data_IF_926937765426
#
_entry.id   IF_926937765426
#
_cell.length_a   1.000
_cell.length_b   1.000
_cell.length_c   1.000
_cell.angle_alpha   90.00
_cell.angle_beta   90.00
_cell.angle_gamma   90.00
#
_symmetry.space_group_name_H-M   'P 1'
#
loop_
_entity.id
_entity.type
_entity.pdbx_description
1 polymer ?
#
# COMPACT_ATOMS: atom_id res chain seq x y z
N UNK A 1 -22.24 18.15 0.38
CA UNK A 1 -21.11 17.29 1.26
C UNK A 1 -20.13 16.48 0.96
N UNK A 2 -19.18 17.13 0.49
CA UNK A 2 -17.76 15.93 -0.13
C UNK A 2 -17.35 15.41 1.15
N UNK A 3 -17.78 14.10 1.01
CA UNK A 3 -17.22 12.84 2.03
C UNK A 3 -15.52 13.16 1.65
N UNK A 4 -14.78 13.75 2.91
CA UNK A 4 -13.46 13.33 2.33
C UNK A 4 -12.63 11.72 2.33
N UNK A 5 -13.18 11.39 1.41
CA UNK A 5 -12.91 9.69 0.87
C UNK A 5 -11.52 9.10 1.42
N UNK A 6 -10.25 10.21 1.25
CA UNK A 6 -9.02 10.19 1.53
C UNK A 6 -8.58 8.86 2.70
N UNK A 7 -8.92 8.79 4.16
CA UNK A 7 -8.78 8.20 5.71
C UNK A 7 -9.38 6.82 5.47
N UNK A 8 -10.67 6.60 4.72
CA UNK A 8 -11.20 5.34 4.21
C UNK A 8 -10.93 4.47 3.36
N UNK A 9 -10.54 5.00 2.26
CA UNK A 9 -9.84 4.03 1.04
C UNK A 9 -8.39 4.03 1.77
N UNK A 10 -7.75 4.32 2.02
CA UNK A 10 -6.21 3.97 2.80
C UNK A 10 -6.15 3.20 3.47
N UNK A 11 -7.72 3.29 4.84
CA UNK A 11 -7.73 2.23 5.97
C UNK A 11 -8.16 0.94 4.92
N UNK A 12 -8.35 0.82 3.83
CA UNK A 12 -9.14 -0.12 3.55
C UNK A 12 -7.95 -1.17 2.82
N UNK A 13 -6.79 -0.41 2.37
CA UNK A 13 -5.85 -0.57 1.94
C UNK A 13 -4.89 -1.59 2.92
N UNK A 14 -4.21 -0.56 4.27
CA UNK A 14 -3.46 -1.06 5.23
C UNK A 14 -3.35 -2.04 6.07
N UNK A 15 -5.25 -2.24 6.20
CA UNK A 15 -5.42 -3.42 6.81
C UNK A 15 -5.87 -4.55 6.01
N UNK A 16 -5.86 -4.84 4.84
CA UNK A 16 -5.54 -5.98 4.37
C UNK A 16 -4.45 -6.36 4.32
N UNK A 17 -3.43 -5.27 3.76
CA UNK A 17 -2.20 -5.53 3.51
C UNK A 17 -1.37 -5.76 4.88
N UNK A 18 -2.11 -4.99 5.67
CA UNK A 18 -1.29 -5.46 7.64
C UNK A 18 -1.56 -7.25 7.98
N UNK A 19 -2.78 -7.46 7.59
CA UNK A 19 -3.20 -8.69 7.99
C UNK A 19 -2.51 -9.58 7.04
N UNK A 20 -2.13 -9.67 5.77
CA UNK A 20 -1.36 -10.47 4.78
C UNK A 20 -0.07 -10.35 5.56
N UNK A 21 0.33 -9.71 5.97
CA UNK A 21 1.77 -9.56 6.07
C UNK A 21 1.62 -10.44 7.77
N UNK A 22 0.96 -10.13 8.49
CA UNK A 22 0.83 -11.06 9.67
C UNK A 22 0.62 -12.51 9.28
N UNK A 23 -0.03 -13.15 8.31
CA UNK A 23 -0.43 -14.36 7.95
C UNK A 23 1.33 -15.00 7.43
N UNK A 24 1.83 -13.89 6.36
CA UNK A 24 2.76 -14.53 5.67
C UNK A 24 4.17 -14.61 7.32
N UNK A 25 3.97 -13.47 7.93
CA UNK A 25 4.85 -13.52 9.10
C UNK A 25 4.81 -14.63 10.05
N UNK A 26 3.32 -15.11 9.77
CA UNK A 26 3.51 -16.34 10.81
C UNK A 26 4.50 -18.15 10.43
N UNK A 27 4.68 -17.74 8.89
CA UNK A 27 5.02 -18.93 8.25
C UNK A 27 7.08 -18.38 8.60
N UNK A 28 6.89 -17.30 8.55
CA UNK A 28 8.69 -17.09 8.50
C UNK A 28 9.62 -17.94 9.53
N UNK A 29 9.06 -18.54 10.43
CA UNK A 29 9.62 -20.13 11.13
C UNK A 29 10.11 -20.98 10.60
N UNK A 30 9.42 -21.17 9.29
CA UNK A 30 9.14 -22.47 8.79
C UNK A 30 10.21 -22.02 7.56
N UNK A 31 10.05 -20.95 6.63
CA UNK A 31 10.92 -20.29 5.49
C UNK A 31 12.24 -19.98 6.20
N UNK A 32 12.51 -19.46 7.41
CA UNK A 32 14.21 -19.27 7.83
C UNK A 32 15.20 -19.88 7.20
N UNK A 33 14.84 -21.14 8.07
CA UNK A 33 15.68 -21.93 8.10
C UNK A 33 16.50 -22.87 6.47
N UNK A 34 15.30 -22.48 5.62
CA UNK A 34 15.55 -23.16 4.13
C UNK A 34 16.14 -21.56 3.09
N UNK A 35 15.84 -20.38 3.38
CA UNK A 35 16.29 -19.27 2.66
C UNK A 35 17.64 -18.96 2.91
N UNK A 36 17.73 -19.10 4.39
CA UNK A 36 18.55 -17.88 4.89
C UNK A 36 19.70 -18.49 5.72
N UNK A 37 19.45 -19.60 6.08
CA UNK A 37 20.63 -20.77 7.32
C UNK A 37 21.84 -20.85 6.52
N UNK A 38 22.97 -20.92 7.15
CA UNK A 38 23.80 -21.40 6.18
C UNK A 38 24.69 -22.67 6.51
N UNK A 39 23.65 -23.42 7.24
CA UNK A 39 23.52 -24.79 7.58
C UNK A 39 22.99 -25.51 6.58
N UNK A 40 22.90 -26.55 5.57
CA UNK A 40 22.17 -27.53 5.34
C UNK A 40 21.04 -27.41 6.19
N UNK A 41 19.63 -27.34 5.34
CA UNK A 41 18.24 -27.76 6.34
C UNK A 41 18.02 -29.18 6.03
N UNK A 42 17.57 -29.88 7.67
CA UNK A 42 17.51 -31.23 7.78
C UNK A 42 16.28 -32.00 6.61
N UNK A 43 16.35 -32.74 6.59
CA UNK A 43 15.28 -33.05 5.69
C UNK A 43 14.09 -33.28 6.35
N UNK A 44 14.09 -33.25 7.97
CA UNK A 44 12.52 -33.37 8.81
C UNK A 44 11.98 -31.78 8.63
N UNK A 45 12.84 -30.79 8.43
CA UNK A 45 12.34 -29.62 8.59
C UNK A 45 11.39 -29.18 7.74
N UNK A 46 11.93 -30.12 5.99
CA UNK A 46 10.94 -30.30 4.83
C UNK A 46 9.67 -30.89 5.32
N UNK A 47 9.50 -31.82 6.33
CA UNK A 47 8.23 -32.66 6.77
C UNK A 47 7.59 -31.55 7.48
N UNK A 48 8.07 -30.97 8.53
CA UNK A 48 7.10 -29.78 9.23
C UNK A 48 6.67 -29.22 8.51
N UNK A 49 7.50 -28.07 7.47
CA UNK A 49 6.82 -27.09 6.76
C UNK A 49 5.74 -28.04 5.85
N UNK A 50 5.62 -29.13 5.27
CA UNK A 50 4.78 -30.09 4.37
C UNK A 50 3.32 -30.06 4.97
N UNK A 51 3.53 -30.91 6.33
CA UNK A 51 2.79 -31.01 7.39
C UNK A 51 1.91 -29.82 7.63
N UNK A 52 2.79 -28.46 7.90
CA UNK A 52 2.13 -27.19 7.73
C UNK A 52 0.76 -26.63 7.05
N UNK A 53 1.77 -26.71 5.67
CA UNK A 53 1.11 -26.12 4.68
C UNK A 53 -0.23 -27.46 4.31
N UNK A 54 -0.02 -28.85 4.12
CA UNK A 54 -1.03 -30.00 3.86
C UNK A 54 -2.43 -29.50 5.78
N UNK A 55 -1.71 -28.95 6.50
CA UNK A 55 -2.78 -28.63 7.35
C UNK A 55 -3.83 -27.27 7.31
N UNK A 56 -2.39 -26.15 6.44
CA UNK A 56 -3.29 -25.03 5.58
C UNK A 56 -4.32 -25.20 4.68
N UNK A 57 -3.89 -26.39 3.76
CA UNK A 57 -5.00 -26.66 2.38
C UNK A 57 -5.86 -27.50 3.42
N UNK A 58 -6.40 -27.87 3.93
CA UNK A 58 -6.87 -28.87 4.38
C UNK A 58 -7.95 -27.88 5.55
N UNK A 59 -8.12 -27.08 5.35
CA UNK A 59 -8.36 -25.91 6.16
C UNK A 59 -10.31 -25.66 5.55
N UNK A 60 -11.26 -25.78 6.53
CA UNK A 60 -12.45 -25.48 5.68
C UNK A 60 -12.31 -24.45 4.90
N UNK A 61 -13.06 -24.68 3.87
CA UNK A 61 -13.13 -24.19 2.75
C UNK A 61 -13.53 -22.23 2.75
N UNK A 62 -13.99 -22.28 4.07
CA UNK A 62 -14.43 -20.59 4.65
C UNK A 62 -13.44 -19.38 4.15
N UNK A 63 -12.34 -20.48 5.27
CA UNK A 63 -10.85 -19.84 5.57
C UNK A 63 -10.69 -18.96 4.01
N UNK A 64 -10.32 -19.46 3.06
CA UNK A 64 -9.82 -18.92 1.44
C UNK A 64 -10.73 -18.19 0.91
N UNK A 65 -12.34 -18.28 1.01
CA UNK A 65 -13.30 -17.42 0.85
C UNK A 65 -13.10 -16.36 1.70
N UNK A 66 -12.83 -16.35 3.13
CA UNK A 66 -12.71 -14.73 3.51
C UNK A 66 -11.62 -14.16 3.14
N UNK A 67 -9.92 -14.66 3.24
CA UNK A 67 -8.82 -14.79 2.24
C UNK A 67 -9.17 -13.51 1.35
N UNK A 68 -9.79 -14.31 -0.03
CA UNK A 68 -10.17 -13.86 -0.81
C UNK A 68 -11.07 -12.43 -1.17
N UNK A 69 -11.94 -12.28 -0.33
CA UNK A 69 -12.88 -11.14 0.20
C UNK A 69 -11.78 -9.83 0.69
N UNK A 70 -10.92 -10.56 1.70
CA UNK A 70 -9.99 -9.34 1.85
C UNK A 70 -8.94 -9.12 1.00
N UNK A 71 -8.44 -9.65 -0.15
CA UNK A 71 -7.69 -9.55 -1.07
C UNK A 71 -9.04 -8.26 -2.04
N UNK A 72 -10.11 -8.61 -2.36
CA UNK A 72 -11.18 -8.01 -2.81
C UNK A 72 -11.36 -6.43 -2.73
N UNK A 73 -11.52 -6.47 -1.03
CA UNK A 73 -11.48 -5.01 -0.27
C UNK A 73 -9.97 -4.24 -0.33
N UNK A 74 -8.84 -4.91 -0.32
CA UNK A 74 -7.87 -3.88 -0.77
C UNK A 74 -8.03 -3.39 -2.30
N UNK A 75 -8.08 -4.36 -2.79
CA UNK A 75 -8.01 -4.04 -4.52
C UNK A 75 -8.79 -3.05 -4.38
N UNK A 76 -10.30 -2.96 -3.87
CA UNK A 76 -11.15 -1.61 -4.04
C UNK A 76 -10.82 -0.66 -3.94
N UNK A 77 -10.33 -0.66 -2.69
CA UNK A 77 -9.70 0.61 -1.96
C UNK A 77 -8.73 1.27 -3.20
N UNK A 78 -8.08 0.65 -3.71
CA UNK A 78 -6.62 1.00 -4.69
C UNK A 78 -7.36 2.02 -5.84
N UNK A 79 -8.19 1.17 -6.07
CA UNK A 79 -8.95 1.24 -7.75
C UNK A 79 -9.79 2.54 -7.26
N UNK A 80 -10.50 2.37 -5.57
CA UNK A 80 -10.81 3.47 -5.62
C UNK A 80 -10.67 5.25 -5.05
N UNK A 81 -9.20 5.15 -4.79
CA UNK A 81 -8.01 6.03 -4.71
C UNK A 81 -7.98 6.51 -6.12
N UNK A 82 -7.36 5.86 -7.21
CA UNK A 82 -7.18 5.82 -8.21
C UNK A 82 -8.55 6.67 -9.23
N UNK A 83 -9.32 6.49 -9.25
CA UNK A 83 -10.76 7.21 -9.86
C UNK A 83 -10.70 8.69 -9.42
N UNK A 84 -10.28 9.36 -8.40
CA UNK A 84 -9.91 10.53 -7.95
C UNK A 84 -8.32 11.41 -8.06
N UNK A 85 -8.02 11.91 -9.51
CA UNK A 85 -7.12 12.66 -10.22
C UNK A 85 -6.76 13.72 -9.50
N UNK A 86 -5.39 13.44 -8.99
CA UNK A 86 -3.86 14.16 -8.36
C UNK A 86 -2.79 13.96 -8.83
N UNK A 87 -1.85 14.75 -9.19
CA UNK A 87 -1.08 13.66 -9.69
C UNK A 87 0.04 13.35 -8.98
N UNK A 88 -0.22 13.27 -7.35
CA UNK A 88 0.45 12.16 -6.02
C UNK A 88 -0.62 11.27 -5.87
N UNK A 89 -1.52 11.19 -6.43
CA UNK A 89 -2.20 9.77 -6.54
C UNK A 89 -2.04 9.27 -7.23
N UNK A 90 -1.97 9.92 -8.58
CA UNK A 90 -1.57 8.89 -9.72
C UNK A 90 0.09 8.14 -9.75
N UNK A 91 1.39 9.00 -8.79
CA UNK A 91 2.35 8.31 -8.82
C UNK A 91 2.06 7.40 -7.37
N UNK A 92 1.53 7.19 -6.91
CA UNK A 92 1.76 6.40 -5.15
C UNK A 92 0.85 5.81 -5.23
N UNK A 93 -0.49 6.31 -5.50
CA UNK A 93 -1.58 4.52 -5.98
C UNK A 93 -1.39 3.72 -6.87
N UNK A 94 -1.21 4.37 -8.20
CA UNK A 94 -0.69 3.64 -9.44
C UNK A 94 0.15 2.57 -9.58
N UNK A 95 1.41 3.22 -8.28
CA UNK A 95 2.84 2.05 -8.44
C UNK A 95 2.22 1.28 -6.98
N UNK A 96 1.09 1.70 -6.34
CA UNK A 96 0.89 0.86 -5.11
C UNK A 96 -0.46 -0.61 -5.85
N UNK A 97 -1.03 -0.17 -7.00
CA UNK A 97 -2.16 -0.82 -7.75
C UNK A 97 -0.80 -1.86 -8.38
N UNK A 98 0.14 -1.15 -9.19
CA UNK A 98 0.87 -2.05 -10.23
C UNK A 98 1.95 -3.52 -8.73
N UNK A 99 1.85 -3.27 -7.88
CA UNK A 99 2.87 -4.00 -6.59
C UNK A 99 1.61 -4.78 -6.14
N UNK A 100 0.15 -4.32 -5.98
CA UNK A 100 -0.33 -5.20 -5.61
C UNK A 100 -0.93 -6.40 -6.44
N UNK A 101 -0.82 -5.90 -7.64
CA UNK A 101 -1.48 -6.87 -8.72
C UNK A 101 -0.05 -7.60 -9.04
N UNK A 102 1.34 -7.41 -8.85
CA UNK A 102 2.37 -8.51 -9.06
C UNK A 102 1.67 -9.51 -8.04
N UNK A 103 1.42 -8.91 -6.27
CA UNK A 103 1.50 -9.97 -5.32
C UNK A 103 0.61 -10.60 -5.69
N UNK A 104 -0.60 -10.24 -6.42
CA UNK A 104 -2.13 -11.09 -6.41
C UNK A 104 -1.46 -12.52 -7.72
N UNK A 105 -0.41 -11.82 -8.31
CA UNK A 105 -0.18 -12.65 -9.34
C UNK A 105 1.02 -13.92 -8.82
N UNK A 106 1.83 -13.18 -7.83
CA UNK A 106 2.58 -14.70 -7.02
C UNK A 106 1.52 -15.41 -6.02
N UNK A 107 0.81 -14.85 -5.37
CA UNK A 107 -0.65 -15.46 -5.19
C UNK A 107 -0.97 -16.56 -5.43
N UNK A 108 -1.44 -16.19 -6.97
CA UNK A 108 -2.06 -17.35 -7.64
C UNK A 108 -1.23 -18.67 -8.28
N UNK A 109 -0.38 -17.51 -8.67
CA UNK A 109 0.68 -18.52 -9.96
C UNK A 109 1.40 -19.53 -9.12
N UNK A 110 1.89 -19.24 -7.84
CA UNK A 110 2.68 -19.75 -7.02
C UNK A 110 2.82 -20.35 -5.66
N UNK A 111 1.75 -19.50 -5.00
CA UNK A 111 1.46 -19.79 -3.32
C UNK A 111 0.28 -20.83 -3.61
N UNK A 112 -1.32 -20.82 -4.44
CA UNK A 112 -1.84 -21.43 -4.25
C UNK A 112 -1.72 -22.79 -5.13
N UNK A 113 -0.93 -22.55 -5.91
CA UNK A 113 -0.44 -23.76 -6.89
C UNK A 113 0.78 -24.62 -5.83
N UNK A 114 1.75 -24.08 -5.16
CA UNK A 114 2.81 -25.02 -4.29
C UNK A 114 1.65 -25.10 -3.51
N UNK A 115 0.86 -24.62 -2.89
CA UNK A 115 -0.18 -25.54 -1.56
C UNK A 115 -1.09 -26.49 -2.08
N UNK A 116 -1.26 -26.52 -3.44
CA UNK A 116 -2.54 -27.34 -3.77
C UNK A 116 -1.34 -28.84 -4.45
N UNK A 117 -0.22 -28.82 -4.75
CA UNK A 117 0.88 -29.56 -5.24
C UNK A 117 1.46 -30.35 -3.46
N UNK A 118 1.98 -29.33 -2.81
CA UNK A 118 2.49 -29.89 -1.67
C UNK A 118 1.40 -31.02 -0.62
N UNK A 119 0.09 -30.27 -0.85
CA UNK A 119 -1.20 -31.01 -0.38
C UNK A 119 -1.40 -32.70 -1.09
N UNK A 120 -0.93 -32.48 -2.72
CA UNK A 120 -1.77 -33.83 -3.39
C UNK A 120 -0.39 -34.81 -3.18
N UNK A 121 0.64 -34.19 -2.72
CA UNK A 121 2.28 -34.88 -2.18
C UNK A 121 2.62 -35.46 -3.18
N UNK A 122 2.42 -34.60 -4.91
CA UNK A 122 3.32 -34.93 -6.02
C UNK A 122 4.18 -33.90 -6.12
N UNK A 123 5.30 -34.52 -6.11
CA UNK A 123 6.55 -33.92 -7.01
C UNK A 123 7.18 -34.64 -7.68
N UNK A 124 7.88 -33.85 -8.26
CA UNK A 124 8.94 -34.73 -9.74
C UNK A 124 8.58 -35.46 -10.54
N UNK A 125 9.25 -36.39 -11.09
CA UNK A 125 7.72 -37.22 -12.00
C UNK A 125 6.87 -37.41 -12.69
N UNK A 126 5.86 -37.66 -10.69
CA UNK A 126 4.69 -37.84 -11.17
C UNK A 126 3.57 -37.04 -11.31
N UNK A 127 4.45 -35.39 -11.65
CA UNK A 127 3.33 -34.46 -12.18
C UNK A 127 3.57 -34.34 -13.84
N UNK A 128 4.92 -35.34 -14.35
CA UNK A 128 5.31 -35.47 -16.06
C UNK A 128 3.90 -36.05 -16.84
N UNK A 129 4.05 -35.38 -17.26
CA UNK A 129 2.81 -36.01 -18.24
C UNK A 129 3.23 -36.02 -19.78
N UNK A 130 4.78 -35.87 -19.71
CA UNK A 130 5.81 -36.02 -21.24
C UNK A 130 6.84 -36.33 -20.81
N UNK A 131 8.28 -37.32 -21.22
CA UNK A 131 9.17 -37.12 -20.50
C UNK A 131 10.39 -35.89 -20.94
N UNK A 132 9.52 -34.64 -21.44
CA UNK A 132 10.25 -33.51 -21.51
C UNK A 132 10.13 -32.62 -20.38
N UNK A 133 8.81 -33.01 -19.85
CA UNK A 133 8.17 -32.15 -18.37
C UNK A 133 9.43 -32.82 -17.40
N UNK A 134 9.53 -34.23 -17.56
CA UNK A 134 10.83 -34.90 -16.16
C UNK A 134 12.01 -33.75 -16.00
N UNK A 135 12.28 -32.88 -16.71
CA UNK A 135 13.56 -32.45 -16.76
C UNK A 135 13.47 -31.17 -15.85
N UNK A 136 12.23 -30.38 -16.40
CA UNK A 136 12.02 -29.33 -16.09
C UNK A 136 11.13 -29.52 -14.37
N UNK A 137 10.63 -30.14 -13.82
CA UNK A 137 10.03 -30.34 -12.35
C UNK A 137 11.10 -30.46 -11.54
N UNK A 138 10.33 -29.56 -10.98
CA UNK A 138 11.17 -29.44 -9.40
C UNK A 138 10.87 -30.68 -8.70
N UNK A 139 12.16 -31.02 -8.07
CA UNK A 139 12.03 -31.80 -6.69
C UNK A 139 11.03 -31.53 -5.51
N UNK A 140 10.60 -32.53 -4.41
CA UNK A 140 10.12 -31.79 -3.57
C UNK A 140 10.49 -30.37 -2.48
N UNK A 141 11.95 -30.62 -2.41
CA UNK A 141 12.65 -29.82 -1.69
C UNK A 141 12.63 -28.44 -2.48
N UNK A 142 13.17 -28.51 -3.57
CA UNK A 142 13.12 -27.17 -4.19
C UNK A 142 11.40 -26.88 -4.94
N UNK A 143 10.57 -27.28 -4.85
CA UNK A 143 9.09 -26.57 -4.83
C UNK A 143 9.30 -26.37 -3.42
N UNK A 144 9.55 -26.66 -2.59
CA UNK A 144 9.02 -25.99 -1.19
C UNK A 144 10.22 -24.81 -0.96
N UNK A 145 11.14 -25.07 -1.24
CA UNK A 145 11.98 -23.82 -1.62
C UNK A 145 11.40 -22.76 -2.25
N UNK A 146 11.14 -22.74 -3.62
CA UNK A 146 10.52 -22.01 -4.36
C UNK A 146 9.14 -21.60 -3.39
N UNK A 147 8.28 -21.95 -3.32
CA UNK A 147 6.56 -22.08 -2.00
C UNK A 147 7.48 -20.69 -1.06
N UNK A 148 8.54 -21.31 -0.64
CA UNK A 148 8.97 -20.04 0.83
C UNK A 148 9.36 -18.52 -0.16
N UNK A 149 10.01 -19.10 -1.21
CA UNK A 149 10.84 -17.81 -1.93
C UNK A 149 9.33 -16.77 -1.96
N UNK A 150 8.33 -17.32 -2.40
CA UNK A 150 7.78 -16.49 -3.21
C UNK A 150 6.87 -15.89 -1.80
N UNK A 151 6.57 -16.85 -0.82
CA UNK A 151 6.61 -16.05 0.61
C UNK A 151 7.12 -14.79 0.75
N UNK A 152 8.16 -14.66 0.73
CA UNK A 152 9.38 -13.71 0.54
C UNK A 152 8.87 -12.35 -0.08
N UNK A 153 9.02 -13.12 -1.41
CA UNK A 153 8.71 -11.94 -2.56
C UNK A 153 7.29 -11.31 -1.99
N UNK A 154 6.17 -11.91 -2.04
CA UNK A 154 5.05 -11.60 -1.10
C UNK A 154 4.96 -10.34 -0.31
N UNK A 155 5.92 -10.74 0.44
CA UNK A 155 6.26 -9.72 1.97
C UNK A 155 6.58 -8.65 1.20
N UNK A 156 8.15 -8.21 0.94
CA UNK A 156 8.48 -7.39 -0.19
C UNK A 156 7.95 -6.45 -0.89
N UNK A 157 6.88 -7.22 -1.63
CA UNK A 157 5.58 -6.33 -2.20
C UNK A 157 4.94 -5.65 -1.57
N UNK A 158 4.34 -6.79 -0.22
CA UNK A 158 3.21 -5.75 0.14
C UNK A 158 3.81 -4.96 1.16
N UNK A 159 5.06 -5.08 1.70
CA UNK A 159 5.59 -4.10 2.18
C UNK A 159 6.07 -3.09 1.40
N UNK A 160 6.29 -3.18 -0.01
CA UNK A 160 6.21 -1.73 -0.67
C UNK A 160 4.98 -0.80 -0.78
N UNK A 161 3.89 -1.66 -1.06
CA UNK A 161 2.47 -1.05 -0.63
C UNK A 161 2.43 -0.11 0.66
N UNK A 162 2.60 -0.26 1.82
CA UNK A 162 2.62 0.38 2.72
C UNK A 162 3.27 1.21 3.01
N UNK A 163 4.85 0.91 1.93
CA UNK A 163 5.74 2.24 2.81
C UNK A 163 4.94 3.66 1.39
N UNK A 164 4.35 2.91 0.19
CA UNK A 164 3.99 3.82 -0.55
C UNK A 164 2.83 4.66 -0.49
N UNK A 165 1.86 3.88 0.65
CA UNK A 165 0.36 4.80 1.13
C UNK A 165 1.17 5.82 2.05
N UNK A 166 2.14 4.97 3.14
CA UNK A 166 3.16 5.99 3.87
C UNK A 166 3.43 7.27 3.53
N UNK A 167 4.05 7.13 2.48
CA UNK A 167 5.01 7.77 1.66
C UNK A 167 3.75 9.12 1.05
N UNK A 168 2.42 9.07 0.60
CA UNK A 168 1.23 9.45 0.09
C UNK A 168 1.15 10.22 1.40
N UNK A 169 0.91 9.41 2.61
CA UNK A 169 -0.17 10.67 3.85
C UNK A 169 1.29 11.35 4.52
N UNK A 170 2.71 11.34 4.05
CA UNK A 170 3.72 12.20 4.47
C UNK A 170 3.67 13.18 3.11
N UNK A 171 3.55 12.89 2.25
CA UNK A 171 3.83 13.98 0.95
C UNK A 171 2.29 14.80 1.11
N UNK A 172 1.18 14.40 1.26
CA UNK A 172 -0.28 14.94 1.60
C UNK A 172 0.17 15.85 2.84
N UNK A 173 0.52 15.62 4.07
CA UNK A 173 0.57 16.20 4.92
C UNK A 173 1.47 17.35 5.23
N UNK A 174 2.45 17.46 4.25
CA UNK A 174 3.11 18.50 4.13
C UNK A 174 2.67 19.20 3.18
N UNK A 175 1.98 19.01 2.05
CA UNK A 175 1.43 20.10 1.04
C UNK A 175 0.35 21.20 1.76
N UNK A 176 -0.31 20.27 3.00
CA UNK A 176 -1.49 20.64 3.91
C UNK A 176 -0.76 21.73 4.69
N UNK A 177 0.54 21.51 5.38
CA UNK A 177 0.79 22.23 5.94
C UNK A 177 1.71 23.83 5.72
N UNK A 178 2.13 23.37 4.07
CA UNK A 178 2.59 24.66 3.51
C UNK A 178 1.36 25.64 2.72
N UNK A 179 0.20 24.63 2.13
CA UNK A 179 -1.07 25.45 2.51
C UNK A 179 -1.63 26.54 3.44
N UNK A 180 -1.19 25.72 4.78
CA UNK A 180 -1.69 26.83 6.28
C UNK A 180 -1.03 27.73 6.34
N UNK A 181 0.52 27.49 6.45
CA UNK A 181 1.77 28.73 6.20
C UNK A 181 0.97 29.74 5.16
N UNK A 182 1.31 29.13 3.88
CA UNK A 182 0.53 30.33 3.30
C UNK A 182 -0.34 31.35 3.18
N UNK A 183 -1.66 30.53 3.44
CA UNK A 183 -3.32 31.05 4.17
C UNK A 183 -2.83 31.76 5.05
N UNK A 184 -1.88 31.54 6.31
CA UNK A 184 -2.31 32.62 7.69
C UNK A 184 -1.18 33.96 6.92
N UNK A 185 0.29 33.70 6.46
CA UNK A 185 0.67 34.88 5.66
C UNK A 185 -0.25 35.72 4.69
N UNK A 186 -1.35 35.10 4.28
CA UNK A 186 -2.03 36.49 3.36
C UNK A 186 -2.99 36.61 4.45
N UNK A 187 -3.33 36.39 5.14
CA UNK A 187 -4.44 36.82 6.12
C UNK A 187 -3.61 38.26 7.19
N UNK A 188 -2.44 37.74 7.46
CA UNK A 188 -2.01 38.61 8.31
C UNK A 188 -1.09 39.85 7.72
N UNK A 189 -1.06 39.74 6.38
CA UNK A 189 -0.86 40.73 5.36
C UNK A 189 -1.72 41.39 4.94
N UNK A 190 -2.56 40.90 4.66
CA UNK A 190 -4.69 41.49 4.17
C UNK A 190 -4.88 42.52 5.10
N UNK A 191 -4.50 41.63 6.71
CA UNK A 191 -5.49 42.58 7.96
C UNK A 191 -4.45 44.13 8.30
N UNK A 192 -3.43 43.72 7.75
CA UNK A 192 -2.18 45.32 7.97
C UNK A 192 -2.45 46.12 6.61
N UNK A 193 -3.12 45.66 5.78
CA UNK A 193 -3.50 46.55 4.29
C UNK A 193 -4.63 47.25 4.93
N UNK A 194 -5.48 46.99 5.31
CA UNK A 194 -7.10 47.01 5.53
C UNK A 194 -6.67 48.18 6.66
N UNK A 195 -5.85 47.55 7.76
CA UNK A 195 -5.87 48.76 8.74
C UNK A 195 -4.71 50.14 8.19
N UNK A 196 -3.76 50.25 7.39
CA UNK A 196 -3.33 51.29 6.91
C UNK A 196 -4.70 52.06 6.23
N UNK A 197 -5.67 51.63 5.29
CA UNK A 197 -6.63 52.19 4.58
C UNK A 197 -7.49 53.14 5.70
N UNK A 198 -7.95 52.16 6.73
CA UNK A 198 -9.19 52.62 7.49
C UNK A 198 -7.79 54.17 8.28
N UNK A 199 -6.73 54.11 8.42
CA UNK A 199 -5.97 54.93 9.08
C UNK A 199 -5.61 56.60 8.05
N UNK A 200 -5.67 56.20 7.08
CA UNK A 200 -5.88 57.32 6.07
C UNK A 200 -6.97 58.02 5.62
N UNK A 201 -8.25 57.32 6.04
CA UNK A 201 -9.31 58.12 5.77
C UNK A 201 -9.83 59.12 6.91
N UNK A 202 -9.28 58.38 8.16
CA UNK A 202 -9.20 59.90 9.49
C UNK A 202 -8.93 60.92 9.71
N UNK A 203 -7.59 60.68 8.57
CA UNK A 203 -6.67 62.15 8.97
C UNK A 203 -6.82 63.11 7.66
N UNK A 204 -8.56 64.04 7.75
CA UNK A 204 -8.04 65.52 6.92
C UNK A 204 -8.74 66.55 7.85
N UNK A 205 -7.90 67.29 7.82
CA UNK A 205 -7.81 68.67 8.85
C UNK A 205 -8.79 69.07 7.73
N UNK A 206 -10.07 69.87 8.44
CA UNK A 206 -10.43 71.09 7.72
C UNK A 206 -9.28 72.54 7.69
N UNK A 207 -9.38 73.81 6.80
CA UNK A 207 -9.05 74.77 6.86
C UNK A 207 -8.95 75.95 5.85
N UNK A 208 -9.21 75.98 4.38
CA UNK A 208 -8.41 77.03 3.88
C UNK A 208 -9.61 78.33 3.33
N UNK A 209 -9.23 79.50 3.83
CA UNK A 209 -10.25 80.53 4.00
C UNK A 209 -10.44 81.22 2.76
N UNK A 210 -11.61 81.48 2.59
CA UNK A 210 -12.01 82.46 1.51
C UNK A 210 -11.23 83.76 1.14
N UNK A 211 -10.69 84.23 0.53
CA UNK A 211 -10.36 85.56 0.19
C UNK A 211 -10.93 85.74 -0.92
N UNK A 212 -11.95 86.70 -0.82
CA UNK A 212 -13.04 87.55 -2.61
C UNK A 212 -12.30 89.06 -2.52
N UNK A 213 -11.94 89.24 -3.53
CA UNK A 213 -11.57 90.47 -3.45
C UNK A 213 -12.49 90.69 -4.65
N UNK A 214 -12.58 92.17 -4.96
CA UNK A 214 -13.26 93.30 -5.70
C UNK A 214 -14.80 93.52 -5.96
N UNK A 215 -14.78 95.06 -5.49
CA UNK A 215 -14.99 95.82 -6.45
C UNK A 215 -16.83 96.95 -6.41
N UNK A 216 -16.80 98.09 -6.42
CA UNK A 216 -17.49 98.83 -6.52
C UNK A 216 -19.02 99.09 -5.07
#
# INVERSE_FOLDING_TARGET
MAFRNGPFATFLIVCPVSFFLGIIFSLFPYDYPILWSTAPTPAAHYDYLEAHLRFLHASPPLIPRILHIVIFLGLAGLISKLYRPSESNMLFDGASLVLYMCGITVYIANIVKGLRLASAGKYGEELAASPEEKEQILNREDSLKVLSASNTILALVLVGVLVLQAGQWYAERKDAQEYESFRKGHKDGGASSSAASGAAAAAKPGRQGSVKKKSN
#
